data_IF_833906554815
#
_entry.id   IF_833906554815
#
_cell.length_a   1.000
_cell.length_b   1.000
_cell.length_c   1.000
_cell.angle_alpha   90.00
_cell.angle_beta   90.00
_cell.angle_gamma   90.00
#
_symmetry.space_group_name_H-M   'P 1'
#
loop_
_entity.id
_entity.type
_entity.pdbx_description
1 polymer ?
#
# COMPACT_ATOMS: atom_id res chain seq x y z
N UNK A 1 -27.99 1.16 12.46
CA UNK A 1 -29.24 1.90 11.82
C UNK A 1 -28.72 2.27 10.87
N UNK A 2 -29.34 1.75 9.96
CA UNK A 2 -29.06 1.91 8.23
C UNK A 2 -29.33 3.50 7.79
N UNK A 3 -28.26 4.24 6.91
CA UNK A 3 -28.72 5.68 6.67
C UNK A 3 -29.06 5.42 5.24
N UNK A 4 -30.09 4.41 4.94
CA UNK A 4 -31.10 4.56 3.57
C UNK A 4 -31.57 6.16 3.35
N UNK A 5 -31.25 6.48 2.34
CA UNK A 5 -31.66 7.88 1.72
C UNK A 5 -31.24 8.63 1.18
N UNK A 6 -30.09 9.09 1.10
CA UNK A 6 -29.56 10.50 1.11
C UNK A 6 -28.96 10.99 -0.50
N UNK A 7 -29.07 9.49 -1.54
CA UNK A 7 -28.41 9.62 -2.97
C UNK A 7 -29.43 8.17 -3.97
N UNK A 8 -30.19 9.46 -4.74
CA UNK A 8 -30.57 8.34 -5.21
C UNK A 8 -30.03 7.73 -6.71
N UNK A 9 -29.71 6.44 -6.76
CA UNK A 9 -28.81 5.79 -8.19
C UNK A 9 -30.34 5.90 -9.42
N UNK A 10 -29.82 6.44 -10.41
CA UNK A 10 -30.71 6.76 -11.71
C UNK A 10 -30.39 5.08 -12.47
N UNK A 11 -30.81 5.38 -13.61
CA UNK A 11 -31.10 3.62 -14.08
C UNK A 11 -29.32 3.75 -15.29
N UNK A 12 -29.11 5.17 -15.46
CA UNK A 12 -27.89 5.21 -15.86
C UNK A 12 -26.30 4.75 -15.26
N UNK A 13 -27.08 4.51 -13.68
CA UNK A 13 -25.35 4.40 -12.85
C UNK A 13 -25.16 5.96 -12.25
N UNK A 14 -25.96 7.10 -11.92
CA UNK A 14 -25.22 7.84 -11.78
C UNK A 14 -25.83 8.54 -10.47
N UNK A 15 -25.38 9.29 -9.39
CA UNK A 15 -25.75 9.50 -8.16
C UNK A 15 -26.51 10.71 -8.40
N UNK A 16 -27.03 11.06 -8.34
CA UNK A 16 -28.01 12.22 -7.81
C UNK A 16 -28.44 12.34 -6.41
N UNK A 17 -27.72 13.30 -5.62
CA UNK A 17 -28.20 14.39 -4.50
C UNK A 17 -29.71 14.19 -4.33
N UNK A 18 -30.58 13.35 -3.28
CA UNK A 18 -32.19 14.00 -3.11
C UNK A 18 -32.39 15.34 -2.80
N UNK A 19 -33.75 15.68 -2.52
CA UNK A 19 -34.47 17.02 -2.22
C UNK A 19 -34.00 17.03 -0.63
N UNK A 20 -34.08 15.96 0.10
CA UNK A 20 -33.37 15.85 1.42
C UNK A 20 -31.99 15.68 1.88
N UNK A 21 -31.25 15.48 0.81
CA UNK A 21 -29.77 15.75 0.65
C UNK A 21 -29.00 17.23 0.41
N UNK A 22 -30.27 17.82 0.08
CA UNK A 22 -29.45 19.05 -0.64
C UNK A 22 -30.42 20.28 0.73
N UNK A 23 -31.76 19.42 1.49
CA UNK A 23 -31.85 20.73 2.56
C UNK A 23 -30.87 20.27 3.66
N UNK A 24 -30.25 19.21 4.13
CA UNK A 24 -29.02 19.11 4.81
C UNK A 24 -28.04 19.92 4.73
N UNK A 25 -27.40 20.14 3.81
CA UNK A 25 -26.86 21.01 3.35
C UNK A 25 -26.60 22.61 3.25
N UNK A 26 -27.83 22.93 3.54
CA UNK A 26 -28.52 24.12 3.02
C UNK A 26 -29.04 24.98 5.05
N UNK A 27 -28.75 23.61 5.54
CA UNK A 27 -29.61 24.05 7.24
C UNK A 27 -28.61 24.27 8.12
N UNK A 28 -26.73 23.87 7.24
CA UNK A 28 -25.76 24.33 8.33
C UNK A 28 -24.93 25.55 8.28
N UNK A 29 -25.44 26.55 9.56
CA UNK A 29 -24.77 28.02 9.77
C UNK A 29 -23.26 28.20 9.13
N UNK A 30 -22.60 29.18 8.91
CA UNK A 30 -21.43 29.49 8.61
C UNK A 30 -20.09 29.58 9.69
N UNK A 31 -19.53 28.65 9.62
CA UNK A 31 -17.95 28.58 10.46
C UNK A 31 -17.88 28.09 12.03
N UNK A 32 -16.98 26.58 11.85
CA UNK A 32 -16.71 26.38 12.64
C UNK A 32 -17.17 24.36 12.79
N UNK A 33 -16.69 23.77 11.87
CA UNK A 33 -16.89 22.19 12.43
C UNK A 33 -16.51 21.21 10.38
N UNK A 34 -15.10 21.48 9.98
CA UNK A 34 -15.07 20.47 9.31
C UNK A 34 -15.49 19.57 9.11
N UNK A 35 -17.03 18.35 8.52
CA UNK A 35 -16.76 17.26 8.29
C UNK A 35 -15.98 16.34 7.22
N UNK A 36 -16.07 15.08 7.00
CA UNK A 36 -15.79 14.13 7.81
C UNK A 36 -13.97 14.00 6.92
N UNK A 37 -12.78 13.85 7.48
CA UNK A 37 -11.45 13.06 7.16
C UNK A 37 -11.61 13.24 5.54
N UNK A 38 -11.29 13.91 4.69
CA UNK A 38 -10.31 14.08 3.38
C UNK A 38 -9.70 12.29 3.74
N UNK A 39 -9.36 11.81 2.73
CA UNK A 39 -9.08 10.52 2.65
C UNK A 39 -7.70 10.93 3.17
N UNK A 40 -7.20 10.61 4.22
CA UNK A 40 -5.30 10.63 4.48
C UNK A 40 -4.77 9.69 3.39
N UNK A 41 -3.74 9.89 2.77
CA UNK A 41 -2.96 8.89 2.16
C UNK A 41 -2.00 7.93 3.01
N UNK A 42 -2.71 7.70 4.20
CA UNK A 42 -2.50 6.22 5.03
C UNK A 42 -3.74 5.25 4.27
N UNK A 43 -4.93 5.93 3.91
CA UNK A 43 -6.08 4.66 3.31
C UNK A 43 -5.52 4.33 1.85
N UNK A 44 -4.62 4.52 1.49
CA UNK A 44 -4.19 3.31 0.06
C UNK A 44 -2.84 2.67 0.38
N UNK A 45 -2.43 2.12 1.83
CA UNK A 45 -2.30 1.62 2.33
C UNK A 45 -2.00 0.37 1.98
N UNK A 46 -1.47 -0.10 0.97
CA UNK A 46 -0.69 -1.64 0.80
C UNK A 46 0.19 -2.08 2.24
N UNK A 47 -0.55 -3.42 2.60
CA UNK A 47 0.29 -4.15 3.61
C UNK A 47 1.76 -4.20 2.82
N UNK A 48 2.61 -4.06 4.41
CA UNK A 48 4.09 -4.08 4.22
C UNK A 48 4.82 -5.17 3.16
N UNK A 49 4.05 -6.37 3.17
CA UNK A 49 4.10 -7.63 2.17
C UNK A 49 3.56 -7.16 0.58
N UNK A 50 2.82 -6.43 0.18
CA UNK A 50 2.13 -5.93 -0.91
C UNK A 50 3.03 -4.97 -1.37
N UNK A 51 3.73 -3.68 -0.86
CA UNK A 51 4.53 -2.81 -0.90
C UNK A 51 6.13 -3.68 -1.10
N UNK A 52 6.44 -4.97 -1.01
CA UNK A 52 7.41 -5.42 -0.70
C UNK A 52 7.45 -6.30 -2.20
N UNK A 53 6.33 -6.50 -2.45
CA UNK A 53 5.93 -6.82 -3.84
C UNK A 53 6.21 -6.37 -5.29
N UNK A 54 5.45 -4.94 -4.87
CA UNK A 54 5.40 -4.03 -5.94
C UNK A 54 6.65 -3.66 -6.67
N UNK A 55 7.38 -3.22 -5.44
CA UNK A 55 8.81 -3.55 -5.75
C UNK A 55 9.48 -4.24 -6.29
N UNK A 56 9.24 -5.72 -6.16
CA UNK A 56 10.06 -6.30 -6.97
C UNK A 56 9.66 -6.40 -8.34
N UNK A 57 7.96 -5.91 -8.25
CA UNK A 57 7.61 -6.38 -10.06
C UNK A 57 8.28 -4.64 -10.30
N UNK A 58 8.44 -3.29 -10.07
CA UNK A 58 8.94 -2.37 -10.55
C UNK A 58 10.52 -2.64 -11.29
N UNK A 59 11.10 -3.36 -10.14
CA UNK A 59 12.88 -3.80 -10.33
C UNK A 59 12.83 -4.56 -11.77
N UNK A 60 11.38 -5.26 -12.03
CA UNK A 60 12.03 -6.54 -13.49
C UNK A 60 12.09 -7.43 -12.87
N UNK A 61 11.92 -7.66 -11.78
CA UNK A 61 12.16 -9.43 -11.36
C UNK A 61 10.94 -10.34 -11.58
N UNK A 62 11.15 -11.33 -12.35
CA UNK A 62 10.48 -12.06 -13.26
C UNK A 62 10.61 -13.96 -13.34
N UNK A 63 10.18 -14.71 -12.91
CA UNK A 63 8.42 -14.25 -13.15
C UNK A 63 8.01 -14.05 -12.57
N UNK A 64 6.56 -14.06 -12.15
CA UNK A 64 5.70 -13.16 -10.56
C UNK A 64 5.45 -14.33 -9.47
N UNK A 65 5.72 -15.65 -10.48
CA UNK A 65 5.72 -16.52 -9.07
C UNK A 65 7.13 -16.42 -8.61
N UNK A 66 8.38 -16.22 -8.78
CA UNK A 66 9.39 -16.28 -8.31
C UNK A 66 9.37 -15.01 -7.40
N UNK A 67 9.00 -14.02 -7.46
CA UNK A 67 8.53 -12.68 -6.74
C UNK A 67 7.92 -13.06 -5.99
N UNK A 68 6.50 -13.53 -5.55
CA UNK A 68 5.88 -14.05 -4.59
C UNK A 68 6.51 -15.65 -3.87
N UNK A 69 6.87 -16.23 -4.43
CA UNK A 69 8.22 -17.63 -3.66
C UNK A 69 8.86 -16.50 -2.26
N UNK A 70 9.56 -15.58 -3.59
CA UNK A 70 10.80 -15.14 -2.31
C UNK A 70 9.93 -13.98 -0.80
N UNK A 71 8.92 -13.09 -1.79
CA UNK A 71 8.26 -12.43 -0.28
C UNK A 71 7.80 -13.45 0.50
N UNK A 72 7.60 -14.66 0.08
CA UNK A 72 7.09 -15.62 1.10
C UNK A 72 8.07 -16.44 2.11
N UNK A 73 9.12 -16.19 1.25
CA UNK A 73 10.26 -16.92 1.99
C UNK A 73 10.93 -15.79 2.96
N UNK A 74 11.03 -14.76 2.83
CA UNK A 74 11.21 -13.53 3.35
C UNK A 74 10.47 -13.28 4.95
N UNK A 75 9.12 -13.25 4.81
CA UNK A 75 7.52 -13.18 5.74
C UNK A 75 7.78 -14.65 6.23
N UNK A 76 8.17 -15.85 6.01
CA UNK A 76 7.79 -16.73 6.99
C UNK A 76 9.61 -17.11 7.50
N UNK A 77 10.51 -17.40 7.02
CA UNK A 77 11.99 -17.60 7.49
C UNK A 77 12.83 -16.62 7.96
N UNK A 78 12.22 -15.17 8.49
CA UNK A 78 12.80 -14.36 9.42
C UNK A 78 12.11 -13.10 9.51
N UNK A 79 12.38 -12.04 9.82
CA UNK A 79 12.31 -10.93 10.09
C UNK A 79 12.13 -10.00 8.64
N UNK A 80 11.26 -9.50 8.15
CA UNK A 80 10.95 -8.51 6.73
C UNK A 80 12.05 -7.66 7.07
N UNK A 81 11.71 -6.73 8.24
CA UNK A 81 12.84 -5.70 8.63
C UNK A 81 14.25 -6.04 9.24
N UNK A 82 14.75 -7.04 9.02
CA UNK A 82 16.38 -7.17 9.49
C UNK A 82 16.63 -7.07 7.51
N UNK A 83 17.57 -6.16 7.44
CA UNK A 83 17.93 -5.90 5.90
C UNK A 83 18.72 -7.16 5.83
N UNK A 84 19.63 -7.72 6.48
CA UNK A 84 20.78 -9.23 6.55
C UNK A 84 20.08 -10.25 5.91
N UNK A 85 19.04 -10.53 7.01
CA UNK A 85 18.02 -11.14 6.36
C UNK A 85 17.10 -11.08 4.85
N UNK A 86 16.35 -9.99 4.48
CA UNK A 86 16.01 -9.76 3.52
C UNK A 86 17.46 -10.00 2.27
N UNK A 87 18.10 -9.27 2.37
CA UNK A 87 19.72 -9.72 1.57
C UNK A 87 19.83 -10.76 0.74
N UNK A 88 19.78 -12.06 2.35
CA UNK A 88 19.90 -13.04 2.55
C UNK A 88 18.93 -13.70 1.78
N UNK A 89 17.55 -13.80 2.00
CA UNK A 89 16.69 -13.87 1.32
C UNK A 89 16.79 -13.87 -0.12
N UNK A 90 16.74 -12.95 -0.95
CA UNK A 90 16.85 -12.35 -2.10
C UNK A 90 17.79 -13.10 -2.94
N UNK A 91 19.00 -13.37 -2.01
CA UNK A 91 19.85 -14.04 -3.08
C UNK A 91 19.77 -15.58 -2.66
N UNK A 92 19.16 -16.20 -1.84
CA UNK A 92 19.10 -17.50 -1.88
C UNK A 92 18.01 -18.03 -2.73
N UNK A 93 17.36 -17.31 -2.75
CA UNK A 93 16.14 -17.24 -4.29
C UNK A 93 16.23 -17.40 -5.67
N UNK A 94 17.52 -17.25 -6.01
CA UNK A 94 18.31 -17.15 -7.01
C UNK A 94 18.01 -15.47 -7.60
N UNK A 95 17.51 -14.86 -7.13
CA UNK A 95 17.23 -13.04 -7.60
C UNK A 95 18.87 -13.04 -8.22
N UNK A 96 18.78 -11.99 -9.46
CA UNK A 96 19.95 -11.58 -10.15
C UNK A 96 20.65 -11.05 -9.39
N UNK A 97 21.51 -10.53 -8.98
CA UNK A 97 22.48 -10.31 -7.98
C UNK A 97 21.99 -8.39 -8.26
N UNK A 98 21.71 -7.74 -9.52
CA UNK A 98 21.66 -6.54 -9.81
C UNK A 98 19.81 -6.58 -9.61
N UNK A 99 19.52 -7.10 -10.04
CA UNK A 99 18.10 -6.93 -9.21
C UNK A 99 17.64 -7.12 -7.99
N UNK A 100 18.23 -7.82 -7.56
CA UNK A 100 18.51 -8.41 -5.74
C UNK A 100 19.09 -6.86 -5.09
N UNK A 101 19.60 -5.98 -5.72
CA UNK A 101 20.32 -4.72 -4.93
C UNK A 101 19.84 -3.74 -5.15
N UNK A 102 19.07 -3.48 -6.04
CA UNK A 102 17.79 -2.75 -6.76
C UNK A 102 16.83 -2.83 -5.69
N UNK A 103 16.42 -4.40 -5.71
CA UNK A 103 14.68 -4.29 -4.58
C UNK A 103 15.21 -4.31 -3.29
N UNK A 104 16.32 -4.69 -2.86
CA UNK A 104 16.80 -4.36 -1.36
C UNK A 104 16.86 -3.19 -0.87
N UNK A 105 17.67 -2.16 -2.31
CA UNK A 105 17.94 -0.85 -1.75
C UNK A 105 16.75 -0.04 -1.60
N UNK A 106 15.83 -0.57 -2.38
CA UNK A 106 14.14 -0.14 -2.46
C UNK A 106 13.58 -0.30 -1.31
N UNK A 107 13.66 -1.28 -0.81
CA UNK A 107 12.80 -1.74 0.17
C UNK A 107 13.85 -1.11 2.00
N UNK A 108 14.80 -0.75 2.01
CA UNK A 108 15.59 -0.29 2.84
C UNK A 108 15.22 1.03 3.15
N UNK A 109 15.26 1.57 1.71
CA UNK A 109 14.94 3.18 1.60
C UNK A 109 13.37 3.28 2.26
N UNK A 110 12.10 2.31 1.95
CA UNK A 110 11.19 2.71 2.53
C UNK A 110 10.75 2.03 4.12
N UNK A 111 11.98 1.24 4.50
CA UNK A 111 11.50 1.21 6.12
C UNK A 111 12.81 2.40 6.66
N UNK A 112 13.38 3.16 5.62
CA UNK A 112 13.92 4.21 6.51
C UNK A 112 15.30 4.07 7.38
N UNK A 113 15.84 2.85 6.72
CA UNK A 113 16.58 2.08 7.62
C UNK A 113 17.90 2.65 6.87
N UNK A 114 18.88 2.50 7.67
CA UNK A 114 20.64 2.73 7.34
C UNK A 114 20.91 1.37 6.21
N UNK A 115 22.00 1.60 5.71
CA UNK A 115 22.80 0.09 5.09
C UNK A 115 23.54 -0.39 6.50
N UNK A 116 23.35 -1.72 6.94
CA UNK A 116 23.64 -2.80 7.79
C UNK A 116 25.51 -2.84 7.62
N UNK A 117 26.10 -3.10 8.39
CA UNK A 117 27.50 -2.51 8.45
C UNK A 117 27.91 -3.77 7.79
N UNK A 118 27.00 -5.06 8.27
CA UNK A 118 27.55 -6.37 7.27
C UNK A 118 27.04 -6.31 6.10
N UNK A 119 26.95 -5.12 4.87
CA UNK A 119 26.57 -4.96 3.72
C UNK A 119 27.06 -3.95 3.47
N UNK A 120 27.67 -3.41 3.61
CA UNK A 120 27.96 -1.87 3.65
C UNK A 120 29.50 -1.66 2.78
#
# INVERSE_FOLDING_TARGET
MEKQGLVEKNEQHEYTITEAGRQFVLAAPPEGETPPDEETEESLKTTEYQQFIEMGKTTGVVPLALLEQTANHIWRGGDFRDLVWVWKGLTEMGIRHDLAQRWWHSWRSYLHQAIPTELA
#
